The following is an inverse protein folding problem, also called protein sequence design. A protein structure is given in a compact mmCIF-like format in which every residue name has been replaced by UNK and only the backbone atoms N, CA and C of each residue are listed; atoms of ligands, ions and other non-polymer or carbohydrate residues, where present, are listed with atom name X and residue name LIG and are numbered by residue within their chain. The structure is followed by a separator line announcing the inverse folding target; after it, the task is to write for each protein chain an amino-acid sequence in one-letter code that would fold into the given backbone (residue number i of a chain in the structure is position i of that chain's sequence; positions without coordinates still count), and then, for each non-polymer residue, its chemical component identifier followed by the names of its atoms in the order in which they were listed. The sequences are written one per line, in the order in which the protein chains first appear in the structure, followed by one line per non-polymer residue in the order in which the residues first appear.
data_IF_548567480319
#
_entry.id   IF_548567480319
#
_cell.length_a   1.000
_cell.length_b   1.000
_cell.length_c   1.000
_cell.angle_alpha   90.00
_cell.angle_beta   90.00
_cell.angle_gamma   90.00
#
_symmetry.space_group_name_H-M   'P 1'
#
loop_
_entity.id
_entity.type
_entity.pdbx_description
1 polymer ?
#
# COMPACT_ATOMS: atom_id res chain seq x y z
N UNK A 1 -64.94 26.85 -5.40
CA UNK A 1 -63.66 26.80 -6.06
C UNK A 1 -62.84 27.71 -5.48
N UNK A 2 -62.31 27.48 -4.30
CA UNK A 2 -61.57 28.13 -3.97
C UNK A 2 -59.93 27.33 -2.54
N UNK A 3 -59.02 27.81 -2.62
CA UNK A 3 -57.90 27.37 -1.39
C UNK A 3 -56.94 26.63 -1.91
N UNK A 4 -56.09 26.84 -3.08
CA UNK A 4 -54.82 27.56 -2.58
C UNK A 4 -53.65 27.05 -1.82
N UNK A 5 -52.63 26.64 -1.96
CA UNK A 5 -51.42 25.83 -1.87
C UNK A 5 -50.30 26.75 -0.73
N UNK A 6 -49.07 26.36 0.27
CA UNK A 6 -47.93 26.65 0.21
C UNK A 6 -48.40 26.21 1.53
N UNK A 7 -47.35 25.72 2.13
CA UNK A 7 -45.49 25.43 2.57
C UNK A 7 -45.16 26.52 4.06
N UNK A 8 -44.65 25.83 4.54
CA UNK A 8 -43.19 26.30 5.41
C UNK A 8 -42.52 25.12 6.13
N UNK A 9 -41.76 24.57 5.75
CA UNK A 9 -40.26 24.53 6.21
C UNK A 9 -40.11 23.97 7.74
N UNK A 10 -39.74 22.78 7.44
CA UNK A 10 -39.15 21.87 8.98
C UNK A 10 -37.21 21.78 8.34
N UNK A 11 -36.91 22.69 9.42
CA UNK A 11 -35.23 22.93 9.54
C UNK A 11 -34.82 21.76 9.53
N UNK A 12 -33.90 20.70 8.50
CA UNK A 12 -32.89 19.84 8.34
C UNK A 12 -31.81 20.79 9.07
N UNK A 13 -31.36 20.13 10.41
CA UNK A 13 -29.86 20.28 11.16
C UNK A 13 -29.20 19.47 10.98
N UNK A 14 -28.11 19.30 9.43
CA UNK A 14 -27.17 18.57 9.26
C UNK A 14 -26.06 18.51 10.49
N UNK A 15 -25.94 17.52 11.27
CA UNK A 15 -25.33 17.51 11.96
C UNK A 15 -23.75 17.00 11.31
N UNK A 16 -22.39 17.80 11.03
CA UNK A 16 -21.23 17.30 10.03
C UNK A 16 -20.55 16.64 11.17
N UNK A 17 -20.03 15.52 10.63
CA UNK A 17 -19.57 14.11 11.32
C UNK A 17 -18.20 14.81 10.26
N UNK A 18 -17.00 15.19 11.06
CA UNK A 18 -15.93 15.15 10.53
C UNK A 18 -15.05 13.76 10.73
N UNK A 19 -15.31 13.01 9.89
CA UNK A 19 -14.71 11.61 9.76
C UNK A 19 -13.34 12.11 9.30
N UNK A 20 -12.23 11.92 10.39
CA UNK A 20 -11.15 11.91 10.48
C UNK A 20 -10.04 10.85 9.67
N UNK A 21 -10.65 11.46 8.33
CA UNK A 21 -9.42 10.22 7.82
C UNK A 21 -8.34 10.26 7.81
N UNK A 22 -8.35 8.72 8.45
CA UNK A 22 -6.41 8.48 9.06
C UNK A 22 -5.83 8.18 7.33
N UNK A 23 -5.36 8.81 7.19
CA UNK A 23 -4.01 8.90 5.89
C UNK A 23 -3.75 7.25 6.02
N UNK A 24 -3.77 6.17 5.20
CA UNK A 24 -3.55 5.22 5.25
C UNK A 24 -2.54 5.71 4.40
N UNK A 25 -0.89 5.49 5.82
CA UNK A 25 0.33 5.37 4.73
C UNK A 25 0.21 3.99 3.95
N UNK A 26 0.68 4.42 2.43
CA UNK A 26 0.49 3.79 1.55
C UNK A 26 2.11 4.39 0.74
N UNK A 27 2.70 3.59 -0.10
CA UNK A 27 3.50 4.01 -1.13
C UNK A 27 2.43 4.34 -2.30
N UNK A 28 2.96 5.67 -3.02
CA UNK A 28 2.67 5.89 -4.24
C UNK A 28 2.60 4.61 -5.26
N UNK A 29 1.43 4.61 -6.51
CA UNK A 29 1.27 3.50 -7.22
C UNK A 29 1.46 4.16 -8.76
N UNK A 30 2.92 3.48 -9.43
CA UNK A 30 2.58 4.28 -10.43
C UNK A 30 1.07 3.84 -11.37
N UNK A 31 1.02 4.99 -12.80
CA UNK A 31 0.11 4.86 -13.17
C UNK A 31 -0.19 4.07 -14.05
N UNK A 32 0.70 3.48 -14.66
CA UNK A 32 0.75 2.28 -15.76
C UNK A 32 1.19 0.80 -15.28
N UNK A 33 0.99 0.77 -13.49
CA UNK A 33 1.60 -0.47 -12.97
C UNK A 33 0.65 -1.68 -13.18
N UNK A 34 1.90 -2.64 -13.59
CA UNK A 34 1.46 -4.20 -13.87
C UNK A 34 1.25 -4.70 -12.82
N UNK A 35 -0.02 -6.19 -12.71
CA UNK A 35 0.03 -7.07 -11.66
C UNK A 35 -0.67 -6.34 -10.53
N UNK A 36 -1.39 -7.09 -9.69
CA UNK A 36 -2.28 -6.67 -8.71
C UNK A 36 -1.41 -6.18 -6.94
N UNK A 37 -1.61 -5.27 -6.94
CA UNK A 37 -0.71 -5.15 -5.35
C UNK A 37 -1.49 -5.84 -4.29
N UNK A 38 -2.78 -6.58 -4.28
CA UNK A 38 -3.48 -7.25 -3.19
C UNK A 38 -2.66 -7.81 -2.03
N UNK A 39 -2.87 -7.23 -0.42
CA UNK A 39 -1.95 -7.54 0.42
C UNK A 39 -0.43 -7.46 0.69
N UNK A 40 0.20 -6.80 -0.99
CA UNK A 40 1.38 -6.51 -0.45
C UNK A 40 1.66 -4.70 0.07
N UNK A 41 1.20 -4.66 0.40
CA UNK A 41 1.43 -3.29 1.08
C UNK A 41 1.63 -3.30 2.60
N UNK A 42 1.12 -4.48 3.58
CA UNK A 42 0.60 -4.85 4.36
C UNK A 42 2.81 -6.09 4.39
N UNK A 43 3.28 -6.46 3.09
CA UNK A 43 4.48 -7.10 2.97
C UNK A 43 5.82 -5.97 3.24
N UNK A 44 5.22 -4.78 2.51
CA UNK A 44 5.71 -3.36 2.02
C UNK A 44 6.45 -3.11 3.17
N UNK A 45 5.33 -2.64 3.98
CA UNK A 45 5.17 -2.30 5.38
C UNK A 45 6.24 -3.20 6.38
N UNK A 46 6.08 -4.73 6.56
CA UNK A 46 6.86 -5.17 7.39
C UNK A 46 7.81 -6.01 6.37
N UNK A 47 8.87 -5.21 5.65
CA UNK A 47 9.94 -5.50 4.93
C UNK A 47 11.47 -5.80 5.80
N UNK A 48 11.83 -7.02 5.39
CA UNK A 48 13.19 -7.03 6.13
C UNK A 48 14.35 -5.24 6.09
N UNK A 49 13.86 -4.90 5.06
CA UNK A 49 14.66 -3.52 4.53
C UNK A 49 14.33 -2.41 5.23
N UNK A 50 14.69 -1.93 6.07
CA UNK A 50 14.03 -1.04 7.26
C UNK A 50 14.01 0.60 6.34
N UNK A 51 14.70 0.20 5.68
CA UNK A 51 14.55 1.97 4.89
C UNK A 51 13.36 1.74 3.62
N UNK A 52 13.08 0.84 3.20
CA UNK A 52 11.92 0.73 2.59
C UNK A 52 10.78 0.44 3.78
N UNK A 53 10.51 -0.40 4.63
CA UNK A 53 9.45 -0.17 6.09
C UNK A 53 9.20 1.20 5.99
N UNK A 54 10.54 2.50 6.54
CA UNK A 54 10.54 3.53 6.83
C UNK A 54 9.56 4.37 6.03
N UNK A 55 10.22 4.11 4.36
CA UNK A 55 9.59 4.91 3.63
C UNK A 55 8.33 4.23 3.23
N UNK A 56 7.47 3.34 3.01
CA UNK A 56 6.36 3.03 3.49
C UNK A 56 5.24 3.65 4.48
N UNK A 57 6.19 3.87 5.98
CA UNK A 57 5.74 4.34 6.89
C UNK A 57 5.13 6.18 6.49
N UNK A 58 6.27 6.56 6.03
CA UNK A 58 5.97 7.77 5.86
C UNK A 58 5.81 8.00 4.35
N UNK A 59 5.31 7.89 3.58
CA UNK A 59 4.61 8.15 2.14
C UNK A 59 5.69 8.59 1.17
N UNK A 60 6.70 7.83 1.36
CA UNK A 60 7.79 8.36 0.11
C UNK A 60 8.86 6.89 -0.01
N UNK A 61 7.63 6.35 -0.91
CA UNK A 61 8.20 5.78 -2.05
C UNK A 61 6.97 5.01 -2.81
N UNK A 62 7.29 4.40 -4.18
CA UNK A 62 6.73 4.49 -5.33
C UNK A 62 6.43 2.72 -5.65
N UNK A 63 5.28 2.24 -5.57
CA UNK A 63 4.99 0.50 -6.02
C UNK A 63 4.86 0.88 -7.68
N UNK A 64 6.38 0.05 -8.11
CA UNK A 64 6.52 0.35 -9.72
C UNK A 64 5.59 -0.87 -10.71
N UNK A 65 5.66 -1.90 -9.73
CA UNK A 65 5.23 -2.79 -10.62
C UNK A 65 4.46 -3.93 -9.36
N UNK A 66 3.07 -3.96 -9.49
CA UNK A 66 2.83 -5.37 -8.78
C UNK A 66 2.96 -6.56 -9.23
N UNK A 67 2.23 -7.46 -8.53
CA UNK A 67 2.87 -9.14 -8.39
C UNK A 67 3.10 -9.24 -9.84
N UNK A 68 4.71 -9.74 -9.89
CA UNK A 68 5.09 -10.69 -11.35
C UNK A 68 6.11 -11.49 -10.14
N UNK A 69 6.73 -12.16 -11.82
CA UNK A 69 7.57 -12.87 -11.39
C UNK A 69 8.98 -13.07 -12.13
N UNK A 70 9.87 -13.81 -12.12
CA UNK A 70 11.58 -13.35 -12.56
C UNK A 70 12.67 -13.13 -11.49
N UNK A 71 14.18 -13.56 -12.30
CA UNK A 71 15.16 -13.12 -10.92
C UNK A 71 15.52 -13.69 -9.93
N UNK A 72 16.13 -13.50 -8.74
CA UNK A 72 17.06 -14.18 -8.13
C UNK A 72 15.83 -14.16 -7.05
N UNK A 73 15.59 -15.43 -6.26
CA UNK A 73 14.69 -15.64 -5.14
C UNK A 73 15.86 -15.33 -3.53
N UNK A 74 15.80 -14.40 -2.56
CA UNK A 74 16.38 -14.67 -1.36
C UNK A 74 16.10 -16.00 -0.50
N UNK A 75 16.98 -16.06 0.43
CA UNK A 75 16.41 -16.99 1.24
C UNK A 75 15.17 -16.78 2.05
N UNK A 76 14.26 -17.60 2.16
CA UNK A 76 12.83 -17.45 3.25
C UNK A 76 11.85 -16.75 2.27
N UNK A 77 12.38 -16.65 0.97
CA UNK A 77 10.94 -16.88 -0.15
C UNK A 77 10.44 -18.01 -0.82
N UNK A 78 9.47 -18.20 -0.79
CA UNK A 78 8.92 -19.89 -1.16
C UNK A 78 8.80 -20.12 -3.34
N UNK A 79 9.21 -18.60 -3.34
CA UNK A 79 9.53 -18.42 -4.92
C UNK A 79 9.41 -16.99 -5.46
N UNK A 80 9.52 -17.13 -6.53
CA UNK A 80 10.08 -15.76 -7.64
C UNK A 80 9.16 -14.67 -7.28
N UNK A 81 7.80 -14.48 -7.27
CA UNK A 81 6.61 -13.96 -6.61
C UNK A 81 6.61 -13.03 -5.94
N UNK A 82 6.80 -11.04 -6.62
CA UNK A 82 7.15 -10.10 -5.88
C UNK A 82 6.62 -8.70 -6.02
N UNK A 83 6.78 -7.85 -5.64
CA UNK A 83 6.17 -6.66 -6.15
C UNK A 83 7.71 -5.70 -6.02
N UNK A 84 7.77 -4.60 -7.08
CA UNK A 84 8.63 -3.67 -7.42
C UNK A 84 8.53 -2.71 -6.85
N UNK A 85 9.45 -2.11 -5.97
CA UNK A 85 9.16 -0.56 -5.01
C UNK A 85 10.29 -0.09 -5.08
N UNK A 86 9.99 1.72 -5.57
CA UNK A 86 11.60 2.74 -5.15
C UNK A 86 11.20 3.29 -3.84
N UNK A 87 12.30 3.14 -3.54
CA UNK A 87 12.41 4.72 -2.69
C UNK A 87 12.62 6.19 -2.95
N UNK A 88 11.27 6.71 -3.02
CA UNK A 88 11.46 7.85 -3.48
C UNK A 88 12.37 9.32 -2.95
N UNK A 89 13.11 8.99 -1.63
CA UNK A 89 14.35 9.91 -1.20
C UNK A 89 15.95 9.28 -2.14
N UNK A 90 15.74 7.99 -2.67
CA UNK A 90 16.70 7.38 -3.03
C UNK A 90 15.94 6.66 -4.43
N UNK A 91 15.87 7.92 -5.29
CA UNK A 91 15.15 7.05 -6.79
C UNK A 91 15.51 6.27 -7.53
N UNK A 92 17.40 5.78 -7.24
CA UNK A 92 18.19 4.62 -8.09
C UNK A 92 18.15 3.31 -6.99
N UNK A 93 17.08 3.39 -6.11
CA UNK A 93 17.12 2.41 -4.77
C UNK A 93 15.60 1.70 -5.35
N UNK A 94 16.18 0.76 -6.05
CA UNK A 94 14.57 -0.49 -5.92
C UNK A 94 14.76 -1.54 -5.62
N UNK A 95 13.64 -2.08 -4.93
CA UNK A 95 13.30 -3.25 -3.41
C UNK A 95 12.62 -3.92 -4.26
N UNK A 96 12.78 -4.91 -4.20
CA UNK A 96 11.95 -6.10 -4.41
C UNK A 96 11.03 -7.18 -2.96
N UNK A 97 10.14 -7.00 -2.91
CA UNK A 97 9.53 -7.78 -1.78
C UNK A 97 8.99 -8.88 -2.09
N UNK A 98 9.14 -10.13 -1.24
CA UNK A 98 8.42 -11.69 -1.70
C UNK A 98 7.87 -11.40 -0.51
N UNK A 99 7.61 -12.49 -0.92
CA UNK A 99 5.82 -13.57 0.25
C UNK A 99 7.60 -14.10 0.78
N UNK A 100 6.64 -14.50 2.20
CA UNK A 100 7.60 -15.53 3.16
C UNK A 100 6.80 -16.76 3.22
N UNK A 101 8.45 -18.17 3.15
CA UNK A 101 8.01 -18.92 3.08
C UNK A 101 7.37 -19.22 4.63
N UNK A 102 5.94 -20.62 4.34
CA UNK A 102 5.45 -20.74 5.72
C UNK A 102 6.16 -21.54 6.62
N UNK A 103 7.59 -21.98 6.21
CA UNK A 103 8.71 -22.95 7.42
C UNK A 103 9.74 -21.20 7.77
N UNK A 104 9.42 -20.30 7.22
CA UNK A 104 10.55 -19.18 8.04
C UNK A 104 10.08 -18.90 9.52
N UNK A 105 11.65 -18.68 10.02
CA UNK A 105 11.47 -18.68 11.74
C UNK A 105 10.22 -17.64 12.20
N UNK A 106 10.18 -18.19 13.68
CA UNK A 106 9.12 -16.78 13.90
C UNK A 106 9.81 -15.63 13.95
N UNK A 107 9.57 -14.31 13.79
CA UNK A 107 9.84 -12.85 13.56
C UNK A 107 10.43 -12.56 12.38
N UNK A 108 10.60 -13.64 11.43
CA UNK A 108 10.98 -13.68 10.25
C UNK A 108 10.11 -12.29 9.54
N UNK A 109 10.64 -11.26 8.77
CA UNK A 109 10.34 -10.24 8.13
C UNK A 109 9.93 -10.86 6.84
N UNK A 110 9.39 -10.27 5.76
CA UNK A 110 9.21 -10.35 4.18
C UNK A 110 10.47 -10.15 3.90
N UNK A 111 11.06 -11.07 2.82
CA UNK A 111 12.08 -11.01 2.24
C UNK A 111 12.16 -9.84 1.36
N UNK A 112 13.39 -9.38 1.37
CA UNK A 112 13.32 -7.95 0.18
C UNK A 112 14.67 -7.33 -0.17
N UNK A 113 14.80 -7.99 -1.61
CA UNK A 113 16.11 -7.39 -2.02
C UNK A 113 16.26 -6.01 -2.46
N UNK A 114 17.11 -5.37 -2.51
CA UNK A 114 17.15 -3.52 -3.31
C UNK A 114 18.90 -3.46 -3.70
N UNK A 115 18.66 -2.72 -4.79
CA UNK A 115 19.97 -2.28 -5.83
C UNK A 115 19.62 -1.19 -5.88
#
# INVERSE_FOLDING_TARGET
MTRLQKIFSAAFFLTLFSMSGHANAKCNVAANMEGSISGWPKRIQNSENLALAAAFTNNTCTITKGAHRGGSVPPYAPDDLHVTVRIDAAPTKTCHVFRKASNAPAGTKFPTTCF
#
